data_IF_178857640120
#
_entry.id   IF_178857640120
#
_cell.length_a   1.000
_cell.length_b   1.000
_cell.length_c   1.000
_cell.angle_alpha   90.00
_cell.angle_beta   90.00
_cell.angle_gamma   90.00
#
_symmetry.space_group_name_H-M   'P 1'
#
loop_
_entity.id
_entity.type
_entity.pdbx_description
1 polymer ?
#
# COMPACT_ATOMS: atom_id res chain seq x y z
N UNK A 1 8.58 -2.22 20.68
CA UNK A 1 7.57 -2.09 19.38
C UNK A 1 7.55 -2.53 18.21
N UNK A 2 7.00 -3.22 17.89
CA UNK A 2 7.09 -3.96 16.63
C UNK A 2 5.89 -2.74 15.20
N UNK A 3 6.75 -3.55 14.16
CA UNK A 3 6.37 -2.08 12.79
C UNK A 3 6.05 -3.94 11.57
N UNK A 4 4.44 -3.15 10.94
CA UNK A 4 4.41 -3.92 10.05
C UNK A 4 3.79 -2.74 9.04
N UNK A 5 4.25 -3.06 7.91
CA UNK A 5 3.61 -2.07 6.98
C UNK A 5 3.75 -3.07 5.20
N UNK A 6 2.31 -2.22 4.52
CA UNK A 6 1.71 -2.89 3.74
C UNK A 6 0.89 -3.69 3.85
N UNK A 7 -0.32 -3.99 4.81
CA UNK A 7 -0.64 -5.00 5.07
C UNK A 7 -2.42 -4.34 5.76
N UNK A 8 -3.30 -4.80 4.92
CA UNK A 8 -4.43 -4.31 5.63
C UNK A 8 -5.34 -5.20 6.26
N UNK A 9 -6.00 -4.45 7.79
CA UNK A 9 -6.86 -4.87 8.16
C UNK A 9 -5.76 -5.64 9.33
N UNK A 10 -4.88 -4.66 9.80
CA UNK A 10 -4.34 -5.72 11.03
C UNK A 10 -4.88 -5.67 12.26
N UNK A 11 -5.29 -6.50 12.53
CA UNK A 11 -6.12 -6.74 14.24
C UNK A 11 -5.13 -6.77 15.60
N UNK A 12 -5.37 -7.02 16.86
CA UNK A 12 -4.18 -7.50 17.80
C UNK A 12 -3.46 -8.89 17.69
N UNK A 13 -4.74 -9.76 17.27
CA UNK A 13 -4.49 -11.09 17.46
C UNK A 13 -3.27 -11.10 16.17
N UNK A 14 -3.54 -10.39 14.72
CA UNK A 14 -2.22 -10.91 14.22
C UNK A 14 -1.35 -10.31 14.44
N UNK A 15 -1.05 -9.09 15.30
CA UNK A 15 0.14 -8.67 16.19
C UNK A 15 0.72 -9.28 16.54
N UNK A 16 0.25 -10.38 17.28
CA UNK A 16 0.72 -11.52 17.83
C UNK A 16 1.57 -12.44 17.11
N UNK A 17 0.34 -13.02 16.19
CA UNK A 17 1.18 -14.26 15.62
C UNK A 17 1.87 -13.82 14.41
N UNK A 18 1.94 -12.70 13.24
CA UNK A 18 2.33 -12.39 12.61
C UNK A 18 3.72 -12.12 12.49
N UNK A 19 5.16 -12.43 11.89
CA UNK A 19 6.35 -11.67 11.94
C UNK A 19 6.44 -10.09 11.70
N UNK A 20 6.68 -9.54 12.44
CA UNK A 20 6.80 -8.02 12.00
C UNK A 20 8.43 -7.53 10.86
N UNK A 21 7.87 -7.09 10.30
CA UNK A 21 8.76 -6.44 9.18
C UNK A 21 10.31 -5.88 10.00
N UNK A 22 10.09 -5.34 11.11
CA UNK A 22 10.95 -4.97 12.35
C UNK A 22 10.41 -4.90 13.77
N UNK A 23 11.73 -5.21 14.88
CA UNK A 23 11.37 -4.83 16.00
C UNK A 23 12.45 -3.68 16.52
N UNK A 24 11.80 -3.03 17.15
CA UNK A 24 12.70 -1.95 18.34
C UNK A 24 12.66 -2.68 19.62
N UNK A 25 13.77 -2.23 20.25
CA UNK A 25 13.52 -2.31 22.19
C UNK A 25 13.66 -0.46 22.31
N UNK A 26 12.31 -0.20 22.44
CA UNK A 26 11.89 0.65 23.14
C UNK A 26 12.94 1.28 24.51
N UNK A 27 13.55 2.56 24.53
CA UNK A 27 13.74 2.87 25.64
C UNK A 27 12.69 3.92 26.38
N UNK A 28 12.63 4.79 27.27
CA UNK A 28 12.10 5.72 28.10
C UNK A 28 12.54 7.06 27.58
N UNK A 29 11.62 7.39 27.11
CA UNK A 29 11.63 8.78 26.23
C UNK A 29 10.69 9.84 26.70
N UNK A 30 10.85 10.56 27.95
CA UNK A 30 10.76 11.71 28.66
C UNK A 30 10.90 12.87 27.76
N UNK A 31 12.00 13.19 27.13
CA UNK A 31 11.74 14.51 26.57
C UNK A 31 11.83 14.27 24.60
N UNK A 32 10.94 13.04 24.47
CA UNK A 32 10.46 12.90 23.09
C UNK A 32 11.72 13.31 21.81
N UNK A 33 13.44 12.79 22.09
CA UNK A 33 13.90 13.50 21.35
C UNK A 33 14.82 12.06 20.77
N UNK A 34 14.26 10.53 21.22
CA UNK A 34 15.00 9.71 20.31
C UNK A 34 14.08 8.87 19.28
N UNK A 35 15.04 8.46 18.49
CA UNK A 35 14.72 8.16 17.15
C UNK A 35 15.53 7.08 16.68
N UNK A 36 14.22 6.08 16.72
CA UNK A 36 14.51 5.13 16.13
C UNK A 36 14.66 4.82 14.22
N UNK A 37 16.01 3.98 14.35
CA UNK A 37 16.28 3.68 12.92
C UNK A 37 15.64 2.47 12.08
N UNK A 38 15.04 2.93 10.88
CA UNK A 38 14.21 2.10 10.16
C UNK A 38 15.53 0.92 8.61
N UNK A 39 15.39 -0.29 8.99
CA UNK A 39 16.02 -1.27 8.28
C UNK A 39 15.75 -0.98 6.93
N UNK A 40 16.49 -1.76 5.75
CA UNK A 40 15.77 -1.19 4.05
C UNK A 40 14.24 -1.99 3.59
N UNK A 41 13.63 -2.43 4.92
CA UNK A 41 12.69 -2.87 4.23
C UNK A 41 11.84 -1.91 4.04
N UNK A 42 11.80 -0.96 4.39
CA UNK A 42 11.07 0.16 5.04
C UNK A 42 10.71 1.35 3.56
N UNK A 43 11.76 0.79 2.47
CA UNK A 43 11.50 1.91 0.84
C UNK A 43 10.37 1.97 -0.15
N UNK A 44 9.30 0.96 0.24
CA UNK A 44 8.41 1.47 -0.40
C UNK A 44 7.02 1.01 1.06
N UNK A 45 7.21 1.69 1.25
CA UNK A 45 5.95 1.91 2.59
C UNK A 45 4.99 2.46 2.20
N UNK A 46 3.90 2.34 2.04
CA UNK A 46 2.59 3.28 1.77
C UNK A 46 1.37 2.94 3.11
N UNK A 47 2.08 2.53 3.86
CA UNK A 47 0.77 2.14 4.93
C UNK A 47 1.93 1.43 5.71
N UNK A 48 1.73 1.97 7.23
CA UNK A 48 2.38 1.32 8.32
C UNK A 48 1.19 1.33 9.76
N UNK A 49 1.84 0.08 10.52
CA UNK A 49 1.05 -0.29 11.57
C UNK A 49 2.05 -0.06 12.47
N UNK A 50 2.11 0.13 13.76
CA UNK A 50 2.70 0.06 15.06
C UNK A 50 2.12 -0.61 16.50
N UNK A 51 2.87 -1.59 16.57
CA UNK A 51 2.17 -2.65 17.78
C UNK A 51 3.25 -2.19 18.64
N UNK A 52 2.60 -1.87 20.15
CA UNK A 52 3.28 -1.83 21.42
C UNK A 52 2.80 -2.65 22.55
N UNK A 53 3.31 -3.85 22.14
CA UNK A 53 3.07 -4.68 23.36
C UNK A 53 3.06 -4.75 24.37
N UNK A 54 3.69 -4.17 25.12
CA UNK A 54 4.73 -3.61 26.81
C UNK A 54 5.41 -2.37 26.59
N UNK A 55 5.65 -2.06 28.17
CA UNK A 55 5.71 -0.86 28.42
C UNK A 55 6.77 -1.08 29.88
N UNK A 56 7.63 -0.07 30.09
CA UNK A 56 8.41 0.13 31.41
C UNK A 56 7.83 0.17 32.31
N UNK A 57 6.66 -1.17 32.54
CA UNK A 57 6.37 -1.62 34.32
C UNK A 57 5.15 -0.70 34.82
N UNK A 58 4.57 0.30 33.67
CA UNK A 58 3.14 0.89 34.12
C UNK A 58 1.53 0.00 33.57
N UNK A 59 1.09 0.48 34.40
CA UNK A 59 -0.56 -0.19 34.17
C UNK A 59 -1.01 0.86 32.11
N UNK A 60 0.00 1.65 31.74
CA UNK A 60 -1.23 2.65 30.89
C UNK A 60 -0.03 2.51 30.14
N UNK A 61 0.09 2.49 28.70
CA UNK A 61 1.11 3.19 27.76
C UNK A 61 0.51 4.70 26.99
N UNK A 62 0.90 5.70 27.45
CA UNK A 62 0.51 6.62 26.78
C UNK A 62 1.99 6.97 25.86
N UNK A 63 1.24 7.48 24.29
CA UNK A 63 2.26 7.43 23.38
C UNK A 63 1.46 9.32 22.62
N UNK A 64 2.58 10.03 23.41
CA UNK A 64 2.03 11.47 22.99
C UNK A 64 2.74 11.72 21.88
N UNK A 65 3.42 11.63 21.08
CA UNK A 65 4.09 11.90 19.44
C UNK A 65 4.46 10.79 18.92
N UNK A 66 4.52 10.69 17.82
CA UNK A 66 5.38 9.98 16.78
C UNK A 66 5.95 10.84 15.62
N UNK A 67 6.81 10.70 15.57
CA UNK A 67 7.76 11.78 14.18
C UNK A 67 7.97 10.66 12.89
N UNK A 68 7.62 10.74 11.68
CA UNK A 68 8.14 9.66 11.00
C UNK A 68 9.13 11.03 10.13
N UNK A 69 10.34 10.33 9.96
CA UNK A 69 10.95 11.30 9.00
C UNK A 69 11.21 10.09 7.60
N UNK A 70 10.83 10.71 6.86
CA UNK A 70 10.44 9.77 5.45
C UNK A 70 10.88 10.74 4.13
N UNK A 71 11.18 10.18 3.23
CA UNK A 71 11.25 10.63 2.13
C UNK A 71 10.57 10.19 1.18
N UNK A 72 9.16 10.40 0.79
CA UNK A 72 7.69 10.72 0.18
C UNK A 72 7.84 10.49 -1.30
N UNK A 73 8.45 9.61 -1.95
CA UNK A 73 7.64 9.21 -3.15
C UNK A 73 6.81 9.55 -3.76
N UNK A 74 6.23 10.68 -4.62
CA UNK A 74 4.32 10.31 -4.73
C UNK A 74 4.04 9.17 -5.71
N UNK A 75 3.48 8.29 -5.31
CA UNK A 75 2.69 7.29 -5.75
C UNK A 75 1.40 7.91 -6.79
N UNK A 76 1.27 8.25 -7.56
CA UNK A 76 0.07 8.64 -8.55
C UNK A 76 -0.89 7.34 -8.82
N UNK A 77 -1.39 7.16 -7.93
CA UNK A 77 -2.40 5.98 -7.99
C UNK A 77 -2.99 6.89 -8.89
N UNK A 78 -2.84 6.60 -10.36
CA UNK A 78 -3.67 6.29 -11.70
C UNK A 78 -4.88 5.58 -11.23
N UNK A 79 -6.16 5.58 -10.69
CA UNK A 79 -7.74 5.47 -10.54
C UNK A 79 -7.49 5.60 -12.34
N UNK A 80 -7.49 4.04 -12.83
CA UNK A 80 -8.53 3.90 -13.79
C UNK A 80 -9.38 4.79 -13.87
N UNK A 81 -9.65 6.28 -14.10
CA UNK A 81 -10.88 7.29 -14.47
C UNK A 81 -11.83 6.71 -15.46
N UNK A 82 -11.32 5.76 -16.29
CA UNK A 82 -12.75 5.40 -17.40
C UNK A 82 -12.30 3.96 -17.58
N UNK A 83 -13.33 3.13 -17.28
CA UNK A 83 -13.46 2.11 -17.48
C UNK A 83 -14.69 2.25 -18.09
N UNK A 84 -14.85 1.86 -19.48
CA UNK A 84 -16.12 1.63 -20.36
C UNK A 84 -16.16 0.00 -19.96
N UNK A 85 -17.18 -0.29 -19.85
CA UNK A 85 -18.19 -1.58 -20.26
C UNK A 85 -19.12 -1.62 -21.28
N UNK A 86 -18.94 -2.01 -22.59
CA UNK A 86 -19.42 -2.65 -23.47
C UNK A 86 -19.82 -3.57 -23.40
N UNK A 87 -21.36 -3.66 -23.64
CA UNK A 87 -22.49 -5.13 -23.91
C UNK A 87 -22.56 -5.18 -25.15
N UNK A 88 -21.86 -4.86 -26.15
CA UNK A 88 -21.61 -4.96 -27.82
C UNK A 88 -20.37 -4.02 -27.90
N UNK A 89 -19.50 -4.58 -29.06
CA UNK A 89 -18.26 -4.00 -29.15
C UNK A 89 -18.78 -2.63 -30.37
N UNK A 90 -18.00 -1.85 -29.92
CA UNK A 90 -17.89 -0.21 -30.86
C UNK A 90 -17.39 -0.67 -31.78
N UNK A 91 -18.45 -0.59 -32.85
CA UNK A 91 -18.13 -1.30 -34.55
C UNK A 91 -16.68 -0.09 -35.07
N UNK A 92 -16.91 1.61 -33.98
CA UNK A 92 -15.82 2.43 -34.50
C UNK A 92 -14.45 1.85 -34.39
N UNK A 93 -14.66 1.62 -33.28
CA UNK A 93 -13.25 1.12 -33.04
C UNK A 93 -12.71 -0.45 -33.29
N UNK A 94 -13.39 -1.44 -33.99
CA UNK A 94 -12.89 -2.49 -34.46
C UNK A 94 -13.50 -2.48 -35.86
N UNK A 95 -12.38 -2.14 -36.53
CA UNK A 95 -12.05 -1.89 -38.41
C UNK A 95 -12.09 -3.38 -38.70
N UNK A 96 -13.42 -3.41 -39.28
CA UNK A 96 -13.53 -5.09 -40.54
C UNK A 96 -13.07 -5.21 -40.79
N UNK A 97 -12.38 -6.39 -41.94
CA UNK A 97 -11.32 -7.01 -42.81
C UNK A 97 -12.07 -6.06 -44.18
N UNK A 98 -13.49 -5.43 -44.04
CA UNK A 98 -14.21 -4.78 -45.30
C UNK A 98 -13.79 -3.42 -45.53
N UNK A 99 -12.98 -3.01 -44.19
CA UNK A 99 -12.40 -1.54 -44.42
C UNK A 99 -11.18 -1.30 -44.57
N UNK A 100 -10.67 -2.64 -45.14
CA UNK A 100 -9.41 -2.79 -45.92
C UNK A 100 -9.87 -3.14 -47.11
N UNK A 101 -9.60 -2.22 -48.17
CA UNK A 101 -10.09 -2.77 -49.75
C UNK A 101 -9.81 -3.62 -50.40
N UNK A 102 -10.79 -4.38 -50.56
CA UNK A 102 -10.81 -6.15 -51.31
C UNK A 102 -12.18 -6.86 -52.22
N UNK A 103 -12.04 -6.22 -53.58
CA UNK A 103 -12.70 -6.77 -54.26
C UNK A 103 -13.89 -7.05 -54.42
N UNK A 104 -14.74 -6.94 -55.17
CA UNK A 104 -16.28 -8.01 -55.76
C UNK A 104 -16.17 -9.32 -55.79
N UNK A 105 -16.48 -10.27 -55.40
CA UNK A 105 -16.75 -11.47 -56.01
C UNK A 105 -18.12 -11.79 -56.56
N UNK A 106 -18.55 -11.68 -57.98
CA UNK A 106 -19.46 -11.87 -58.47
C UNK A 106 -19.85 -13.53 -59.11
N UNK A 107 -20.91 -13.63 -58.30
CA UNK A 107 -21.62 -15.06 -57.92
C UNK A 107 -22.25 -14.94 -59.21
N UNK A 108 -22.02 -16.41 -60.21
CA UNK A 108 -23.05 -16.55 -61.62
C UNK A 108 -24.10 -17.89 -60.41
#
# INVERSE_FOLDING_TARGET
>A
MRAFVNRDGIAFSDAQSMQPVQEWDLAENLEGVLKFQTRYKFQRCWQSHFAFPDNFGADTTQIRYIGLKVEATQLKKDVVATIVYEVTPNPSEHKTRADAGGGLSHVE
#
